data_IF_399918122610
#
_entry.id   IF_399918122610
#
_cell.length_a   1.000
_cell.length_b   1.000
_cell.length_c   1.000
_cell.angle_alpha   90.00
_cell.angle_beta   90.00
_cell.angle_gamma   90.00
#
_symmetry.space_group_name_H-M   'P 1'
#
loop_
_entity.id
_entity.type
_entity.pdbx_description
1 polymer ?
#
# COMPACT_ATOMS: atom_id res chain seq x y z
N UNK A 1 -8.01 61.33 79.41
CA UNK A 1 -9.28 62.11 79.26
C UNK A 1 -9.30 63.18 78.76
N UNK A 2 -9.85 63.17 77.26
CA UNK A 2 -9.86 64.10 76.42
C UNK A 2 -8.76 65.33 76.29
N UNK A 3 -8.55 65.54 74.33
CA UNK A 3 -9.62 66.03 73.55
C UNK A 3 -9.04 66.00 72.15
N UNK A 4 -9.70 66.53 71.19
CA UNK A 4 -9.95 66.37 69.80
C UNK A 4 -9.68 68.00 69.41
N UNK A 5 -8.57 68.30 68.20
CA UNK A 5 -9.19 69.13 66.98
C UNK A 5 -7.84 69.42 66.08
N UNK A 6 -8.34 68.85 65.20
CA UNK A 6 -8.47 69.80 63.61
C UNK A 6 -7.49 71.02 62.81
N UNK A 7 -7.12 70.81 61.38
CA UNK A 7 -6.92 71.52 60.46
C UNK A 7 -5.80 72.18 60.47
N UNK A 8 -5.59 72.94 59.37
CA UNK A 8 -5.85 72.40 57.94
C UNK A 8 -5.21 72.71 56.53
N UNK A 9 -5.88 72.39 55.15
CA UNK A 9 -5.40 72.82 53.70
C UNK A 9 -3.70 73.45 53.50
N UNK A 10 -3.33 73.39 52.51
CA UNK A 10 -2.48 74.11 51.92
C UNK A 10 -1.99 73.53 50.48
N UNK A 11 -2.60 74.07 49.19
CA UNK A 11 -2.02 73.74 47.53
C UNK A 11 -0.86 74.37 47.56
N UNK A 12 -0.24 74.35 46.59
CA UNK A 12 0.81 75.24 45.73
C UNK A 12 1.42 74.36 44.73
N UNK A 13 1.86 74.74 43.82
CA UNK A 13 2.24 74.24 41.97
C UNK A 13 3.69 74.24 42.50
N UNK A 14 4.53 73.80 41.77
CA UNK A 14 5.72 74.15 41.17
C UNK A 14 6.31 72.63 40.54
N UNK A 15 6.43 72.26 39.05
CA UNK A 15 7.53 73.04 37.94
C UNK A 15 8.77 72.26 37.68
N UNK A 16 9.07 71.15 37.05
CA UNK A 16 9.91 70.92 35.97
C UNK A 16 11.40 70.51 36.69
N UNK A 17 11.71 69.23 36.24
CA UNK A 17 13.10 68.81 35.80
C UNK A 17 12.95 67.09 35.84
N UNK A 18 12.84 66.57 34.12
CA UNK A 18 14.12 66.71 33.23
C UNK A 18 14.51 65.44 33.36
N UNK A 19 14.44 63.69 33.08
CA UNK A 19 15.30 63.00 32.51
C UNK A 19 14.05 62.45 31.35
N UNK A 20 15.02 61.70 30.38
CA UNK A 20 14.68 61.34 29.31
C UNK A 20 14.91 59.64 29.59
N UNK A 21 13.69 58.89 29.66
CA UNK A 21 13.93 57.39 29.44
C UNK A 21 13.40 57.02 28.01
N UNK A 22 14.35 56.50 27.63
CA UNK A 22 14.02 55.87 26.07
C UNK A 22 13.18 54.56 26.68
N UNK A 23 11.55 54.51 25.92
CA UNK A 23 11.02 53.25 26.10
C UNK A 23 11.22 52.45 25.43
N UNK A 24 12.32 51.67 24.69
CA UNK A 24 11.71 50.71 23.32
C UNK A 24 10.85 50.07 23.48
N UNK A 25 10.07 50.21 22.93
CA UNK A 25 8.73 49.42 22.63
C UNK A 25 9.30 47.82 21.75
N UNK A 26 9.40 46.73 22.91
CA UNK A 26 9.26 45.27 22.28
C UNK A 26 8.10 45.07 21.79
N UNK A 27 8.22 45.17 19.76
CA UNK A 27 7.43 44.69 19.26
C UNK A 27 7.84 43.13 18.92
N UNK A 28 6.58 42.55 19.92
CA UNK A 28 6.78 40.52 19.21
C UNK A 28 6.42 40.27 17.98
N UNK A 29 7.11 40.38 17.29
CA UNK A 29 6.63 40.35 15.72
C UNK A 29 6.56 38.84 15.93
N UNK A 30 5.41 38.48 15.23
CA UNK A 30 4.82 36.74 15.51
C UNK A 30 4.74 36.22 14.12
N UNK A 31 6.11 35.66 13.97
CA UNK A 31 6.56 35.01 12.83
C UNK A 31 5.34 33.67 12.58
N UNK A 32 4.23 34.09 12.15
CA UNK A 32 3.44 33.28 11.23
C UNK A 32 4.26 32.63 10.04
N UNK A 33 5.16 31.36 10.80
CA UNK A 33 5.69 30.65 9.75
C UNK A 33 4.37 29.80 9.13
N UNK A 34 4.18 30.09 7.44
CA UNK A 34 3.29 29.11 7.20
C UNK A 34 3.46 27.65 7.19
N UNK A 35 3.26 26.91 8.24
CA UNK A 35 3.06 25.39 7.71
C UNK A 35 3.54 24.60 6.85
N UNK A 36 4.51 24.64 5.92
CA UNK A 36 4.42 24.06 4.64
C UNK A 36 4.62 22.76 5.42
N UNK A 37 2.91 22.06 4.95
CA UNK A 37 2.74 20.75 4.68
C UNK A 37 3.97 19.82 4.32
N UNK A 38 4.84 19.05 4.58
CA UNK A 38 5.53 18.58 4.39
C UNK A 38 4.78 17.03 3.50
N UNK A 39 4.56 17.40 2.20
CA UNK A 39 3.99 16.63 1.27
C UNK A 39 4.60 15.06 1.13
N UNK A 40 4.10 14.15 2.16
CA UNK A 40 4.64 12.78 1.50
C UNK A 40 4.40 12.38 0.78
N UNK A 41 5.97 12.35 -0.21
CA UNK A 41 6.19 11.91 -1.40
C UNK A 41 6.76 10.45 -0.99
N UNK A 42 5.92 9.31 -1.29
CA UNK A 42 6.64 8.30 -1.00
C UNK A 42 6.86 7.60 -2.91
N UNK A 43 8.18 8.05 -3.15
CA UNK A 43 9.05 7.84 -4.41
C UNK A 43 8.84 6.32 -3.98
N UNK A 44 7.97 5.51 -5.01
CA UNK A 44 8.52 4.19 -5.63
C UNK A 44 9.71 4.53 -6.86
N UNK A 45 10.52 3.67 -5.88
CA UNK A 45 11.67 3.50 -6.87
C UNK A 45 11.68 2.67 -7.73
N UNK A 46 10.69 1.84 -7.95
CA UNK A 46 10.13 0.77 -9.19
C UNK A 46 10.59 1.58 -10.45
N UNK A 47 11.26 0.76 -11.57
CA UNK A 47 11.14 1.33 -12.69
C UNK A 47 9.85 0.67 -13.39
N UNK A 48 9.75 1.31 -14.71
CA UNK A 48 9.06 0.29 -15.82
C UNK A 48 10.19 -0.70 -16.50
N UNK A 49 9.92 -1.65 -16.92
CA UNK A 49 10.31 -2.70 -17.72
C UNK A 49 11.08 -2.31 -18.75
N UNK A 50 12.38 -2.42 -19.14
CA UNK A 50 12.88 -1.88 -20.38
C UNK A 50 12.53 -2.84 -21.40
N UNK A 51 12.36 -4.10 -21.40
CA UNK A 51 11.47 -4.32 -22.39
C UNK A 51 10.33 -3.69 -23.11
N UNK A 52 9.65 -3.03 -22.43
CA UNK A 52 8.23 -2.22 -22.69
C UNK A 52 8.74 -1.38 -23.85
N UNK A 53 9.68 -0.64 -23.37
CA UNK A 53 10.17 0.33 -24.58
C UNK A 53 10.54 -0.16 -25.82
N UNK A 54 11.36 -1.25 -25.54
CA UNK A 54 12.01 -2.30 -26.87
C UNK A 54 11.08 -2.72 -27.43
N UNK A 55 9.61 -3.12 -27.02
CA UNK A 55 8.48 -3.32 -27.77
C UNK A 55 7.90 -2.61 -28.63
N UNK A 56 8.19 -1.53 -28.56
CA UNK A 56 7.83 -0.21 -29.26
C UNK A 56 6.21 0.24 -28.12
N UNK A 57 5.74 -0.03 -26.87
CA UNK A 57 5.04 0.79 -26.06
C UNK A 57 5.44 1.86 -25.25
N UNK A 58 4.43 2.68 -24.92
CA UNK A 58 4.08 3.71 -24.70
C UNK A 58 4.54 3.62 -23.17
N UNK A 59 5.29 4.17 -22.40
CA UNK A 59 6.03 3.39 -20.83
C UNK A 59 5.27 4.29 -19.77
N UNK A 60 4.53 5.58 -20.60
CA UNK A 60 3.64 6.30 -19.23
C UNK A 60 2.29 5.67 -19.36
N UNK A 61 2.13 5.31 -20.84
CA UNK A 61 0.83 4.68 -20.72
C UNK A 61 0.53 2.85 -20.54
N UNK A 62 1.48 2.29 -20.37
CA UNK A 62 1.79 1.09 -20.37
C UNK A 62 1.73 0.16 -18.71
N UNK A 63 1.19 -0.72 -18.51
CA UNK A 63 1.40 -1.31 -17.61
C UNK A 63 1.16 -3.24 -17.88
N UNK A 64 1.71 -3.82 -16.95
CA UNK A 64 1.50 -4.84 -16.84
C UNK A 64 0.19 -5.34 -16.19
N UNK A 65 -0.51 -6.27 -16.54
CA UNK A 65 -1.66 -6.60 -16.05
C UNK A 65 -1.99 -8.15 -16.30
N UNK A 66 -2.96 -9.06 -14.88
CA UNK A 66 -3.08 -10.12 -14.74
C UNK A 66 -5.02 -9.67 -14.55
N UNK A 67 -5.55 -8.78 -15.23
CA UNK A 67 -6.97 -8.65 -15.42
C UNK A 67 -7.08 -9.13 -16.84
N UNK A 68 -6.62 -9.51 -18.00
CA UNK A 68 -7.31 -9.49 -19.02
C UNK A 68 -7.89 -11.09 -19.22
N UNK A 69 -9.58 -10.84 -19.31
CA UNK A 69 -10.13 -11.53 -19.68
C UNK A 69 -9.48 -12.92 -20.54
N UNK A 70 -9.20 -12.58 -21.32
CA UNK A 70 -8.64 -13.49 -22.79
C UNK A 70 -7.44 -14.15 -22.62
N UNK A 71 -6.72 -13.36 -21.34
CA UNK A 71 -5.47 -13.63 -21.56
C UNK A 71 -5.30 -14.69 -20.20
N UNK A 72 -4.41 -16.05 -20.03
CA UNK A 72 -3.96 -16.82 -18.93
C UNK A 72 -2.24 -15.72 -18.74
N UNK A 73 -2.61 -15.45 -17.34
CA UNK A 73 -1.05 -15.02 -17.28
C UNK A 73 -1.06 -13.34 -16.98
N UNK A 74 0.30 -13.34 -17.78
CA UNK A 74 0.66 -11.70 -17.75
C UNK A 74 0.39 -11.07 -18.94
N UNK A 75 0.05 -10.25 -19.15
CA UNK A 75 -0.38 -8.95 -20.13
C UNK A 75 0.22 -7.97 -19.65
N UNK A 76 1.05 -7.14 -20.98
CA UNK A 76 1.74 -5.95 -21.36
C UNK A 76 0.11 -5.47 -22.31
N UNK A 77 -0.16 -4.21 -21.37
CA UNK A 77 -1.12 -3.06 -21.91
C UNK A 77 -0.58 -1.85 -22.27
N UNK A 78 -1.07 -1.31 -23.25
CA UNK A 78 -0.87 0.30 -23.58
C UNK A 78 -2.13 0.94 -23.38
N UNK A 79 -2.75 1.74 -22.59
CA UNK A 79 -3.87 2.33 -22.94
C UNK A 79 -4.21 3.48 -23.39
N UNK A 80 -5.67 3.15 -23.88
CA UNK A 80 -5.63 4.23 -25.15
C UNK A 80 -5.66 5.56 -24.79
N UNK A 81 -5.17 6.28 -25.79
CA UNK A 81 -5.20 7.84 -25.85
C UNK A 81 -6.89 8.30 -25.06
N UNK A 82 -6.73 9.42 -23.94
CA UNK A 82 -8.10 10.23 -23.54
C UNK A 82 -8.28 10.80 -25.12
N UNK A 83 -9.82 10.97 -25.08
CA UNK A 83 -10.13 11.24 -26.40
C UNK A 83 -10.05 12.82 -26.05
N UNK A 84 -9.86 13.65 -27.06
CA UNK A 84 -9.81 15.30 -27.00
C UNK A 84 -11.16 16.01 -26.43
N UNK A 85 -10.90 17.06 -25.38
CA UNK A 85 -12.27 17.84 -25.22
C UNK A 85 -12.64 17.75 -26.05
N UNK A 86 -14.26 17.05 -25.66
CA UNK A 86 -15.67 16.87 -26.68
C UNK A 86 -16.03 15.50 -27.38
N UNK A 87 -15.02 14.72 -27.43
CA UNK A 87 -15.15 13.43 -27.95
C UNK A 87 -15.69 12.64 -27.30
N UNK A 88 -16.25 11.47 -27.33
CA UNK A 88 -17.16 10.42 -26.33
C UNK A 88 -15.98 9.83 -26.04
N UNK A 89 -15.56 8.65 -24.77
CA UNK A 89 -14.37 7.99 -24.85
C UNK A 89 -15.19 6.79 -25.49
N UNK A 90 -14.19 5.90 -26.37
CA UNK A 90 -15.30 4.83 -26.87
C UNK A 90 -14.29 3.57 -25.34
N UNK A 91 -16.02 3.46 -24.79
CA UNK A 91 -15.54 2.51 -23.87
C UNK A 91 -15.39 0.77 -23.97
N UNK A 92 -15.69 0.32 -25.30
CA UNK A 92 -15.30 -0.75 -25.96
C UNK A 92 -13.44 -0.20 -26.13
N UNK A 93 -12.84 0.43 -26.01
CA UNK A 93 -11.59 0.48 -26.64
C UNK A 93 -10.05 0.96 -25.48
N UNK A 94 -10.55 0.78 -24.35
CA UNK A 94 -9.92 1.27 -23.19
C UNK A 94 -8.05 0.77 -23.56
N UNK A 95 -8.02 0.05 -23.89
CA UNK A 95 -6.47 -0.40 -24.48
C UNK A 95 -6.28 -0.41 -26.14
N UNK A 96 -5.15 0.11 -26.60
CA UNK A 96 -4.92 0.37 -27.59
C UNK A 96 -4.09 -0.85 -28.44
N UNK A 97 -3.09 -1.16 -27.37
CA UNK A 97 -2.23 -2.16 -27.60
C UNK A 97 -2.05 -3.22 -26.54
N UNK A 98 -1.87 -5.14 -26.56
CA UNK A 98 -1.26 -5.95 -26.68
C UNK A 98 -0.38 -6.73 -26.41
N UNK A 99 0.35 -6.87 -25.41
CA UNK A 99 1.57 -7.74 -26.03
C UNK A 99 1.71 -9.26 -24.58
N UNK A 100 1.96 -10.17 -25.02
CA UNK A 100 1.87 -11.36 -23.66
C UNK A 100 3.23 -12.57 -24.50
N UNK A 101 4.41 -12.21 -24.20
CA UNK A 101 5.67 -13.17 -24.12
C UNK A 101 5.11 -14.54 -24.12
N UNK A 102 5.62 -15.44 -24.72
CA UNK A 102 5.19 -17.13 -24.94
C UNK A 102 5.25 -17.47 -23.14
N UNK A 103 6.46 -17.14 -22.74
CA UNK A 103 6.76 -17.71 -21.35
C UNK A 103 5.90 -17.49 -20.23
N UNK A 104 4.81 -16.36 -20.19
CA UNK A 104 4.20 -15.69 -19.34
C UNK A 104 2.63 -16.64 -18.99
N UNK A 105 2.41 -17.75 -20.15
CA UNK A 105 1.41 -18.43 -20.13
C UNK A 105 1.78 -19.60 -18.98
N UNK A 106 3.07 -20.20 -18.83
CA UNK A 106 3.37 -21.32 -18.30
C UNK A 106 3.50 -21.24 -16.90
N UNK A 107 3.01 -20.16 -16.36
CA UNK A 107 2.87 -19.50 -15.13
C UNK A 107 1.21 -19.78 -14.39
N UNK A 108 0.59 -20.14 -15.60
CA UNK A 108 -0.94 -20.49 -15.43
C UNK A 108 -1.81 -18.73 -14.83
N UNK A 109 -2.72 -18.88 -14.21
CA UNK A 109 -3.61 -17.18 -14.11
C UNK A 109 -2.50 -17.06 -12.58
N UNK A 110 -2.46 -15.66 -12.75
CA UNK A 110 -1.38 -15.21 -12.13
C UNK A 110 -2.39 -13.41 -11.77
N UNK A 111 -2.13 -13.14 -10.41
CA UNK A 111 -2.61 -12.30 -9.32
C UNK A 111 -1.62 -11.01 -9.50
N UNK A 112 -1.12 -10.69 -7.95
CA UNK A 112 -0.78 -9.44 -7.87
C UNK A 112 0.91 -9.40 -8.45
N UNK A 113 1.10 -7.84 -8.71
CA UNK A 113 2.18 -7.43 -9.12
C UNK A 113 3.30 -6.64 -8.38
N UNK A 114 4.59 -7.04 -8.10
CA UNK A 114 4.84 -6.01 -8.21
C UNK A 114 6.31 -5.73 -9.34
N UNK A 115 7.19 -4.01 -9.00
CA UNK A 115 8.26 -4.27 -9.81
C UNK A 115 9.20 -3.76 -8.90
N UNK A 116 10.76 -4.11 -9.04
CA UNK A 116 12.01 -3.77 -8.53
C UNK A 116 12.43 -2.24 -9.39
N UNK A 117 13.56 -1.78 -8.42
CA UNK A 117 14.34 -1.12 -9.09
C UNK A 117 14.94 -1.03 -10.25
N UNK A 118 15.25 -2.10 -10.68
CA UNK A 118 15.92 -2.11 -11.64
C UNK A 118 14.87 -3.06 -13.00
N UNK A 119 13.68 -2.94 -12.44
CA UNK A 119 11.88 -2.78 -13.22
C UNK A 119 11.93 -4.82 -13.54
N UNK A 120 12.51 -5.22 -12.95
CA UNK A 120 11.92 -6.81 -13.41
C UNK A 120 10.36 -6.91 -12.41
N UNK A 121 9.68 -7.25 -12.95
CA UNK A 121 8.11 -7.61 -12.38
C UNK A 121 8.07 -9.09 -11.65
N UNK A 122 7.69 -9.31 -10.23
CA UNK A 122 7.50 -10.33 -9.74
C UNK A 122 5.75 -10.89 -9.40
N UNK A 123 5.55 -11.79 -9.94
CA UNK A 123 3.78 -12.32 -9.72
C UNK A 123 4.20 -13.27 -8.90
N UNK A 124 2.43 -13.48 -8.15
CA UNK A 124 2.26 -14.62 -7.91
C UNK A 124 1.04 -15.45 -8.63
N UNK A 125 0.87 -16.95 -8.33
CA UNK A 125 -0.19 -17.72 -8.55
C UNK A 125 -1.72 -16.99 -8.68
N UNK A 126 -2.80 -17.68 -9.14
CA UNK A 126 -4.25 -17.24 -8.82
C UNK A 126 -5.05 -18.27 -9.72
N UNK A 127 -5.19 -18.80 -9.00
CA UNK A 127 -6.16 -20.13 -9.34
C UNK A 127 -7.95 -19.83 -9.41
N UNK A 128 -8.56 -20.01 -10.16
CA UNK A 128 -9.99 -19.18 -10.36
C UNK A 128 -10.54 -20.09 -10.46
N UNK A 129 -11.31 -20.86 -11.31
CA UNK A 129 -11.86 -21.62 -11.18
C UNK A 129 -11.84 -22.61 -11.28
N UNK A 130 -10.46 -23.29 -11.59
CA UNK A 130 -9.80 -24.55 -11.92
C UNK A 130 -8.67 -24.36 -11.16
N UNK A 131 -7.76 -25.91 -10.22
CA UNK A 131 -6.38 -25.69 -10.26
C UNK A 131 -5.66 -26.38 -11.24
N UNK A 132 -6.38 -26.84 -12.65
CA UNK A 132 -5.80 -27.30 -13.87
C UNK A 132 -4.42 -26.66 -14.30
N UNK A 133 -4.40 -25.08 -14.30
CA UNK A 133 -3.94 -24.34 -14.37
C UNK A 133 -2.49 -23.38 -13.18
N UNK A 134 -2.77 -24.06 -12.48
CA UNK A 134 -2.31 -23.01 -10.79
C UNK A 134 -2.39 -24.51 -10.23
N UNK A 135 -1.34 -25.63 -10.08
CA UNK A 135 -1.91 -27.01 -9.50
C UNK A 135 -1.29 -26.28 -8.53
N UNK A 136 -1.87 -27.15 -7.49
CA UNK A 136 -1.00 -26.81 -5.54
C UNK A 136 0.01 -26.52 -5.48
N UNK A 137 1.21 -27.52 -5.51
CA UNK A 137 2.66 -27.39 -5.76
C UNK A 137 2.89 -26.04 -6.34
N UNK A 138 2.50 -25.29 -7.17
CA UNK A 138 2.68 -24.21 -7.88
C UNK A 138 2.42 -22.89 -7.37
N UNK A 139 1.55 -23.04 -6.21
CA UNK A 139 0.22 -21.63 -5.40
C UNK A 139 1.42 -20.77 -4.55
N UNK A 140 2.87 -21.43 -4.16
CA UNK A 140 3.86 -21.10 -3.23
C UNK A 140 5.03 -20.42 -4.03
N UNK A 141 4.88 -20.48 -5.91
CA UNK A 141 5.94 -19.89 -5.67
C UNK A 141 5.73 -18.50 -6.91
N UNK A 142 6.69 -17.71 -6.74
CA UNK A 142 6.84 -15.98 -7.19
C UNK A 142 7.92 -16.61 -8.53
N UNK A 143 7.09 -15.68 -9.48
CA UNK A 143 7.84 -15.69 -10.91
C UNK A 143 8.16 -14.25 -11.16
N UNK A 144 9.41 -14.32 -11.88
CA UNK A 144 9.97 -13.33 -11.91
C UNK A 144 10.09 -12.96 -13.83
N UNK A 145 9.85 -11.69 -14.14
CA UNK A 145 10.01 -11.33 -15.64
C UNK A 145 11.13 -10.63 -15.15
N UNK A 146 12.67 -11.19 -16.19
CA UNK A 146 13.61 -9.89 -16.51
C UNK A 146 13.35 -8.75 -17.59
N UNK A 147 13.49 -7.66 -17.02
CA UNK A 147 12.97 -6.55 -17.10
C UNK A 147 14.21 -6.45 -18.79
N UNK A 148 15.23 -6.75 -19.15
CA UNK A 148 15.56 -6.59 -20.42
C UNK A 148 15.33 -7.50 -21.58
N UNK A 149 14.62 -8.38 -21.19
CA UNK A 149 14.31 -9.65 -22.11
C UNK A 149 12.75 -9.73 -21.85
N UNK A 150 12.05 -9.31 -20.88
CA UNK A 150 10.72 -10.15 -20.57
C UNK A 150 10.65 -11.83 -20.21
N UNK A 151 11.62 -12.14 -20.44
CA UNK A 151 11.37 -13.68 -20.24
C UNK A 151 10.56 -13.93 -18.59
N UNK A 152 9.86 -14.50 -18.89
CA UNK A 152 9.13 -14.86 -17.16
C UNK A 152 9.61 -16.30 -16.84
N UNK A 153 10.25 -16.42 -15.52
CA UNK A 153 10.78 -17.71 -15.07
C UNK A 153 10.39 -17.71 -13.76
N UNK A 154 10.48 -19.06 -12.95
CA UNK A 154 10.49 -19.47 -11.61
C UNK A 154 11.34 -18.75 -10.81
N UNK A 155 11.08 -17.81 -10.10
CA UNK A 155 12.01 -17.49 -8.89
C UNK A 155 12.46 -17.53 -7.79
N UNK A 156 11.28 -17.80 -7.30
CA UNK A 156 11.55 -18.65 -5.65
C UNK A 156 10.43 -19.57 -5.42
N UNK A 157 10.46 -20.70 -4.84
CA UNK A 157 9.38 -21.47 -4.17
C UNK A 157 9.79 -21.36 -2.87
N UNK A 158 8.09 -21.15 -2.22
CA UNK A 158 8.27 -20.52 -0.97
C UNK A 158 8.85 -21.97 -0.32
N UNK A 159 9.24 -21.94 1.21
CA UNK A 159 9.57 -23.47 1.74
C UNK A 159 8.76 -23.30 2.92
N UNK A 160 7.01 -23.94 2.26
CA UNK A 160 5.90 -23.78 2.88
C UNK A 160 5.27 -25.44 3.22
N UNK A 161 5.45 -25.62 4.58
CA UNK A 161 5.78 -27.40 4.42
C UNK A 161 4.14 -28.03 4.14
N UNK A 162 3.15 -26.93 4.62
CA UNK A 162 1.53 -27.33 4.65
C UNK A 162 0.44 -26.82 3.39
N UNK A 163 1.41 -26.91 2.11
CA UNK A 163 0.99 -26.21 0.82
C UNK A 163 -0.49 -26.46 0.34
N UNK A 164 -1.05 -27.80 1.37
CA UNK A 164 -1.97 -28.48 0.40
C UNK A 164 -2.82 -28.80 1.26
N UNK A 165 -4.23 -28.60 0.93
CA UNK A 165 -5.74 -28.77 1.77
C UNK A 165 -6.62 -28.74 1.10
N UNK A 166 -7.44 -29.50 1.03
CA UNK A 166 -8.63 -29.92 0.45
C UNK A 166 -9.84 -28.38 0.55
N UNK A 167 -9.43 -27.71 1.73
CA UNK A 167 -10.23 -27.10 1.93
C UNK A 167 -10.14 -25.53 1.84
N UNK A 168 -8.61 -25.35 0.80
CA UNK A 168 -7.97 -23.83 0.76
C UNK A 168 -7.33 -24.08 -0.86
N UNK A 169 -7.72 -23.90 -1.73
CA UNK A 169 -6.42 -24.08 -3.13
C UNK A 169 -6.10 -22.91 -3.36
N UNK A 170 -5.95 -22.13 -2.07
CA UNK A 170 -4.95 -20.73 -2.22
C UNK A 170 -3.70 -21.42 -1.67
N UNK A 171 -1.79 -20.21 -2.08
CA UNK A 171 -1.32 -20.28 -1.41
C UNK A 171 -0.79 -18.71 -1.10
N UNK A 172 -0.61 -18.36 -1.98
CA UNK A 172 0.61 -16.75 -1.54
C UNK A 172 -0.99 -15.65 -3.17
N UNK A 173 -1.24 -14.75 -1.71
CA UNK A 173 -2.48 -13.97 -2.10
C UNK A 173 -2.04 -12.33 -1.93
N UNK A 174 -0.91 -12.06 -1.43
CA UNK A 174 -0.20 -10.63 -1.41
C UNK A 174 1.01 -10.39 -1.90
N UNK A 175 1.76 -9.06 -2.58
CA UNK A 175 3.18 -9.56 -2.99
C UNK A 175 3.64 -8.14 -2.68
N UNK A 176 4.45 -7.43 -2.28
CA UNK A 176 5.05 -5.80 -2.98
C UNK A 176 6.15 -6.08 -2.18
N UNK A 177 7.24 -5.00 -2.99
CA UNK A 177 8.81 -4.35 -2.90
C UNK A 177 8.57 -3.41 -2.05
N UNK A 178 10.10 -3.72 -1.39
CA UNK A 178 10.14 -2.85 -0.46
C UNK A 178 11.47 -1.70 -1.20
N UNK A 179 11.73 -0.68 -1.62
CA UNK A 179 12.74 -0.15 -2.10
C UNK A 179 13.73 0.22 -1.27
N UNK A 180 13.42 0.18 0.41
CA UNK A 180 14.86 0.74 1.21
C UNK A 180 15.86 0.02 1.32
N UNK A 181 15.20 -1.75 1.21
CA UNK A 181 16.33 -2.62 1.28
C UNK A 181 16.54 -3.96 0.11
N UNK A 182 15.46 -3.21 -0.81
CA UNK A 182 15.88 -4.39 -1.79
C UNK A 182 15.09 -5.71 -1.82
N UNK A 183 13.89 -5.63 -0.62
CA UNK A 183 13.35 -6.78 -0.53
C UNK A 183 12.10 -7.09 -0.89
N UNK A 184 11.03 -8.21 -0.59
CA UNK A 184 10.24 -8.43 -1.36
C UNK A 184 9.41 -8.75 0.29
N UNK A 185 8.06 -8.54 0.13
CA UNK A 185 7.13 -9.09 1.35
C UNK A 185 6.06 -9.44 0.72
N UNK A 186 5.90 -10.93 1.10
CA UNK A 186 5.20 -11.43 0.38
C UNK A 186 3.71 -12.11 1.75
N UNK A 187 2.73 -12.46 1.39
CA UNK A 187 1.59 -13.26 2.57
C UNK A 187 1.32 -14.22 1.97
N UNK A 188 0.87 -15.61 2.08
CA UNK A 188 0.61 -16.92 2.21
C UNK A 188 -0.47 -17.16 3.20
N UNK A 189 -1.70 -17.98 2.48
CA UNK A 189 -2.57 -18.45 3.45
C UNK A 189 -2.45 -20.08 3.56
N UNK A 190 -1.36 -20.81 2.49
CA UNK A 190 -1.30 -22.24 2.64
C UNK A 190 -0.96 -22.97 3.88
N UNK A 191 -1.94 -23.93 3.94
CA UNK A 191 -2.39 -24.78 5.10
C UNK A 191 -3.43 -23.86 5.93
N UNK A 192 -4.24 -22.80 5.63
CA UNK A 192 -5.15 -22.19 6.22
C UNK A 192 -6.11 -23.29 5.80
N UNK A 193 -7.37 -23.26 6.65
CA UNK A 193 -8.61 -23.19 6.16
C UNK A 193 -9.89 -22.40 6.05
N UNK A 194 -11.30 -23.16 6.51
CA UNK A 194 -12.34 -21.77 6.35
C UNK A 194 -12.04 -21.29 7.69
N UNK A 195 -11.81 -22.05 9.10
CA UNK A 195 -11.90 -21.77 10.81
C UNK A 195 -10.79 -22.05 10.92
N UNK A 196 -9.30 -22.38 10.42
CA UNK A 196 -8.22 -22.16 11.48
C UNK A 196 -7.13 -21.36 10.38
N UNK A 197 -6.75 -20.14 10.67
CA UNK A 197 -5.99 -19.34 10.45
C UNK A 197 -4.45 -19.97 10.92
N UNK A 198 -3.67 -19.92 9.32
CA UNK A 198 -2.58 -20.72 9.54
C UNK A 198 -0.97 -19.75 8.39
N UNK A 199 -1.65 -18.37 7.78
CA UNK A 199 -1.00 -17.82 7.24
C UNK A 199 0.05 -17.28 7.67
N UNK A 200 1.03 -16.93 6.68
CA UNK A 200 2.31 -16.07 6.97
C UNK A 200 3.02 -15.00 5.84
N UNK A 201 3.28 -14.33 6.92
CA UNK A 201 3.90 -13.21 6.03
C UNK A 201 5.61 -13.11 6.12
N UNK A 202 5.75 -13.33 4.75
CA UNK A 202 7.23 -13.19 4.66
C UNK A 202 7.79 -12.35 4.09
N UNK A 203 9.05 -12.09 4.40
CA UNK A 203 9.88 -11.17 4.26
C UNK A 203 11.36 -11.83 3.59
N UNK A 204 11.52 -11.51 1.99
CA UNK A 204 12.49 -12.26 1.02
C UNK A 204 13.77 -11.15 0.75
N UNK A 205 14.92 -11.45 0.96
CA UNK A 205 15.81 -10.45 0.05
C UNK A 205 15.72 -11.14 -1.71
N UNK A 206 15.67 -10.01 -2.25
CA UNK A 206 15.84 -10.12 -3.75
C UNK A 206 17.35 -10.49 -4.14
N UNK A 207 18.24 -10.61 -3.70
CA UNK A 207 19.85 -10.42 -3.83
C UNK A 207 20.32 -12.06 -3.84
N UNK A 208 19.24 -12.58 -2.26
CA UNK A 208 20.12 -13.81 -2.32
C UNK A 208 19.01 -15.09 -2.40
N UNK A 209 17.80 -14.50 -2.71
CA UNK A 209 16.65 -15.74 -2.78
C UNK A 209 16.43 -16.24 -1.50
N UNK A 210 16.10 -15.39 -0.08
CA UNK A 210 16.36 -15.71 0.97
C UNK A 210 15.11 -15.58 1.86
N UNK A 211 14.41 -16.44 2.11
CA UNK A 211 13.65 -15.82 3.68
C UNK A 211 14.35 -15.00 4.90
N UNK A 212 14.52 -13.85 4.81
CA UNK A 212 14.78 -12.98 6.26
C UNK A 212 14.22 -13.21 7.78
N UNK A 213 12.71 -13.39 7.36
CA UNK A 213 12.30 -13.42 8.66
C UNK A 213 10.54 -13.97 8.27
N UNK A 214 9.99 -14.30 9.70
CA UNK A 214 8.20 -14.33 9.33
C UNK A 214 7.46 -13.87 10.11
N UNK A 215 6.22 -13.59 10.18
CA UNK A 215 4.92 -13.72 10.79
C UNK A 215 4.35 -14.60 10.86
N UNK A 216 3.51 -15.64 11.48
CA UNK A 216 3.00 -16.91 11.34
C UNK A 216 1.40 -16.26 11.82
N UNK A 217 0.60 -17.30 11.61
CA UNK A 217 -0.71 -17.17 11.74
C UNK A 217 -1.66 -15.87 11.82
N UNK A 218 -1.09 -15.47 10.29
CA UNK A 218 -2.18 -14.43 9.65
C UNK A 218 -2.49 -14.67 7.85
N UNK A 219 -3.81 -14.22 8.33
CA UNK A 219 -4.02 -14.65 6.57
C UNK A 219 -4.33 -13.93 6.60
N UNK A 220 -3.11 -13.14 5.80
CA UNK A 220 -3.34 -11.57 4.64
C UNK A 220 -3.19 -11.71 3.19
N UNK A 221 -3.84 -10.89 2.65
CA UNK A 221 -4.15 -10.11 1.28
C UNK A 221 -3.56 -8.79 1.09
N UNK A 222 -3.04 -8.03 0.44
CA UNK A 222 -3.13 -6.66 -0.07
C UNK A 222 -2.00 -6.17 1.08
N UNK A 223 -0.68 -6.10 0.09
CA UNK A 223 0.58 -5.67 0.61
C UNK A 223 0.86 -4.49 0.57
N UNK A 224 1.52 -3.28 1.48
CA UNK A 224 1.74 -2.36 0.89
C UNK A 224 3.23 -1.62 2.32
N UNK A 225 4.16 -1.18 1.95
CA UNK A 225 4.94 -0.80 2.55
C UNK A 225 4.85 0.99 2.82
N UNK A 226 4.82 1.37 3.41
CA UNK A 226 4.63 2.77 4.28
C UNK A 226 6.17 3.18 5.05
N UNK A 227 6.41 4.68 4.97
CA UNK A 227 7.47 4.81 5.49
C UNK A 227 6.71 6.00 5.67
N UNK A 228 7.01 6.49 7.23
CA UNK A 228 6.43 7.39 7.73
C UNK A 228 7.96 8.41 7.60
N UNK A 229 6.97 10.19 8.16
CA UNK A 229 8.10 11.03 8.51
C UNK A 229 8.94 10.95 8.45
N UNK A 230 9.34 10.31 9.89
CA UNK A 230 10.51 9.92 10.40
C UNK A 230 11.54 8.93 10.22
N UNK A 231 11.51 8.40 8.91
CA UNK A 231 12.31 7.38 8.30
C UNK A 231 11.27 5.66 8.83
N UNK A 232 10.28 5.77 10.14
CA UNK A 232 9.52 4.94 10.46
C UNK A 232 8.99 3.85 9.05
N UNK A 233 9.74 2.37 9.30
CA UNK A 233 8.72 2.06 8.16
C UNK A 233 7.80 0.88 8.72
N UNK A 234 6.84 0.36 8.15
CA UNK A 234 6.00 -0.78 8.54
C UNK A 234 5.38 -1.14 6.85
N UNK A 235 5.13 -2.50 7.33
CA UNK A 235 4.46 -3.18 6.50
C UNK A 235 3.03 -3.47 6.88
N UNK A 236 1.99 -3.00 6.49
CA UNK A 236 0.35 -2.30 6.08
C UNK A 236 -0.30 -3.68 5.38
N UNK A 237 -1.27 -4.82 5.86
CA UNK A 237 -1.46 -5.97 5.48
C UNK A 237 -3.08 -5.84 5.81
N UNK A 238 -3.71 -6.26 5.01
CA UNK A 238 -5.46 -6.27 4.75
C UNK A 238 -5.50 -8.05 5.51
N UNK A 239 -6.56 -8.51 7.08
CA UNK A 239 -6.79 -9.34 7.63
C UNK A 239 -8.07 -10.26 6.38
N UNK A 240 -7.79 -10.64 5.12
CA UNK A 240 -9.04 -11.31 4.91
C UNK A 240 -10.37 -11.99 5.57
N UNK A 241 -10.06 -12.70 6.54
CA UNK A 241 -11.11 -13.06 7.49
C UNK A 241 -11.97 -12.21 8.43
N UNK A 242 -11.68 -10.52 8.48
CA UNK A 242 -11.90 -9.74 9.00
C UNK A 242 -11.98 -8.65 8.80
N UNK A 243 -11.57 -8.24 7.21
CA UNK A 243 -11.56 -6.61 6.24
C UNK A 243 -10.91 -5.57 7.12
N UNK A 244 -10.28 -6.05 8.41
CA UNK A 244 -9.47 -5.16 9.01
C UNK A 244 -8.31 -5.08 8.15
N UNK A 245 -7.52 -3.40 8.36
CA UNK A 245 -6.16 -3.40 7.71
C UNK A 245 -5.22 -2.80 9.19
N UNK A 246 -3.92 -4.00 9.25
CA UNK A 246 -2.92 -4.02 10.36
C UNK A 246 -2.00 -3.15 9.49
N UNK A 247 -1.06 -3.57 10.89
CA UNK A 247 0.38 -2.86 10.08
C UNK A 247 1.77 -3.57 11.18
N UNK A 248 2.91 -4.09 10.39
CA UNK A 248 3.93 -4.11 11.31
C UNK A 248 5.21 -3.53 11.28
N UNK A 249 5.59 -3.21 12.47
CA UNK A 249 6.79 -2.15 12.19
C UNK A 249 8.03 -3.33 11.47
N UNK A 250 8.92 -2.54 11.07
CA UNK A 250 9.84 -3.05 9.93
C UNK A 250 10.65 -2.14 10.50
N UNK A 251 12.31 -2.81 11.04
CA UNK A 251 13.38 -2.65 11.98
C UNK A 251 14.17 -2.37 10.51
N UNK A 252 15.48 -1.14 11.17
CA UNK A 252 16.22 -1.13 10.80
C UNK A 252 17.07 -2.42 9.94
N UNK A 253 17.10 -3.43 10.63
CA UNK A 253 17.59 -5.03 10.12
C UNK A 253 16.46 -5.34 8.78
N UNK A 254 15.86 -4.83 8.37
CA UNK A 254 14.78 -4.85 7.32
C UNK A 254 13.38 -6.31 8.27
N UNK A 255 14.06 -6.91 9.54
CA UNK A 255 13.49 -7.63 9.85
C UNK A 255 11.47 -7.07 10.76
N UNK A 256 10.62 -8.09 11.09
CA UNK A 256 9.51 -7.72 11.35
C UNK A 256 10.11 -7.12 13.25
N UNK A 257 9.67 -5.64 13.89
CA UNK A 257 9.35 -5.69 15.19
C UNK A 257 8.35 -6.11 15.88
N UNK A 258 8.70 -7.35 16.29
CA UNK A 258 7.81 -8.20 17.25
C UNK A 258 6.91 -6.89 18.05
N UNK A 259 5.61 -7.65 18.87
CA UNK A 259 5.00 -6.78 19.43
C UNK A 259 4.46 -5.16 18.47
N UNK A 260 4.99 -5.31 17.56
CA UNK A 260 3.98 -4.15 16.84
C UNK A 260 3.38 -3.60 15.92
N UNK A 261 2.49 -4.45 15.94
CA UNK A 261 1.46 -5.26 14.98
C UNK A 261 0.31 -4.17 15.80
N UNK A 262 -0.46 -3.44 14.97
CA UNK A 262 -1.38 -2.34 15.56
C UNK A 262 -2.72 -2.58 14.18
N UNK A 263 -3.50 -2.28 14.74
CA UNK A 263 -4.87 -2.34 13.86
C UNK A 263 -5.14 -0.66 13.82
N UNK A 264 -5.22 -0.50 11.65
CA UNK A 264 -4.87 0.90 11.27
C UNK A 264 -6.38 1.44 10.99
N UNK A 265 -7.09 0.71 10.23
CA UNK A 265 -8.52 1.10 10.17
C UNK A 265 -9.19 -0.61 9.59
N UNK A 266 -10.35 -0.34 9.57
CA UNK A 266 -10.99 -1.31 8.91
C UNK A 266 -12.00 -1.31 7.44
N UNK A 267 -12.22 -1.79 6.64
CA UNK A 267 -13.42 -1.60 5.37
C UNK A 267 -14.67 -3.13 6.29
N UNK A 268 -14.44 -3.42 6.95
CA UNK A 268 -15.59 -4.33 7.53
C UNK A 268 -16.93 -3.53 8.02
N UNK A 269 -17.99 -4.02 7.26
CA UNK A 269 -19.55 -3.35 7.37
C UNK A 269 -19.62 -2.09 6.93
N UNK A 270 -18.49 -1.55 5.96
CA UNK A 270 -18.89 -0.24 5.40
C UNK A 270 -19.11 -0.21 3.48
N UNK A 271 -18.93 -1.30 3.11
CA UNK A 271 -18.82 -1.36 1.60
C UNK A 271 -19.91 -2.12 1.44
N UNK A 272 -20.78 -1.77 -0.05
CA UNK A 272 -21.90 -2.38 -0.42
C UNK A 272 -22.19 -3.97 -0.02
N UNK A 273 -20.94 -4.97 0.44
CA UNK A 273 -21.79 -5.99 0.84
C UNK A 273 -21.11 -6.26 2.21
N UNK A 274 -20.84 -4.97 2.94
CA UNK A 274 -20.04 -5.35 4.54
C UNK A 274 -18.83 -6.76 4.83
N UNK A 275 -18.84 -7.72 3.86
CA UNK A 275 -17.67 -8.21 3.94
C UNK A 275 -16.20 -8.12 3.24
N UNK A 276 -15.96 -7.23 2.51
CA UNK A 276 -14.88 -7.12 1.91
C UNK A 276 -13.50 -7.61 2.55
N UNK A 277 -12.70 -8.65 2.21
CA UNK A 277 -10.76 -8.55 2.16
C UNK A 277 -10.55 -7.35 1.48
N UNK A 278 -9.75 -6.95 2.29
CA UNK A 278 -8.94 -5.58 1.34
C UNK A 278 -7.74 -6.82 0.51
N UNK A 279 -7.60 -6.71 -0.37
CA UNK A 279 -7.30 -7.32 -1.89
C UNK A 279 -5.99 -6.15 -2.28
N UNK A 280 -6.11 -5.24 -1.86
CA UNK A 280 -4.66 -3.74 -2.68
C UNK A 280 -4.97 -3.24 -1.57
N UNK A 281 -3.77 -2.59 -1.64
CA UNK A 281 -3.35 -1.64 -0.61
C UNK A 281 -2.49 -0.80 -1.31
N UNK A 282 -2.56 0.30 -1.45
CA UNK A 282 -1.93 1.80 -2.39
C UNK A 282 -1.50 2.70 -1.52
N UNK A 283 -0.57 3.55 -1.33
CA UNK A 283 -0.64 5.11 -0.65
C UNK A 283 -0.48 6.17 -1.88
N UNK A 284 -1.49 6.96 -1.71
CA UNK A 284 -0.62 8.13 -2.40
C UNK A 284 -0.79 9.92 -1.69
N UNK A 285 0.60 9.56 -1.25
CA UNK A 285 1.16 10.74 -0.26
C UNK A 285 0.01 10.58 1.09
N UNK A 286 -0.88 10.94 1.41
CA UNK A 286 -1.75 11.32 2.75
C UNK A 286 -2.94 10.24 2.55
N UNK A 287 -2.99 9.55 1.50
CA UNK A 287 -4.04 8.71 1.52
C UNK A 287 -3.84 7.31 1.10
N UNK A 288 -4.47 6.67 1.99
CA UNK A 288 -4.36 5.01 1.66
C UNK A 288 -5.43 4.65 0.78
N UNK A 289 -6.02 3.78 -0.27
CA UNK A 289 -6.58 3.36 -1.02
C UNK A 289 -6.49 1.95 -1.06
N UNK A 290 -7.96 1.43 -0.74
CA UNK A 290 -7.86 -0.08 -0.27
C UNK A 290 -8.60 -0.82 -1.37
N UNK A 291 -8.44 -1.68 -2.29
CA UNK A 291 -9.34 -2.04 -2.88
C UNK A 291 -9.79 -3.23 -2.84
N UNK A 292 -11.48 -3.87 -2.03
CA UNK A 292 -12.01 -4.48 -1.20
C UNK A 292 -12.72 -5.68 -2.51
N UNK A 293 -12.61 -6.93 -1.93
CA UNK A 293 -13.47 -8.00 -2.91
C UNK A 293 -14.07 -9.11 -1.83
N UNK A 294 -15.21 -9.89 -2.65
CA UNK A 294 -15.47 -10.62 -1.78
C UNK A 294 -14.37 -12.17 -1.45
N UNK A 295 -14.14 -12.41 -0.56
CA UNK A 295 -12.84 -13.65 -0.48
C UNK A 295 -13.76 -14.82 0.12
N UNK A 296 -13.26 -16.09 -0.28
CA UNK A 296 -13.17 -17.14 0.43
C UNK A 296 -12.56 -18.56 0.10
N UNK A 297 -12.61 -19.18 1.06
CA UNK A 297 -11.43 -20.26 0.32
C UNK A 297 -12.00 -21.31 -0.72
N UNK A 298 -12.70 -21.18 -1.34
CA UNK A 298 -13.30 -21.92 -2.31
C UNK A 298 -12.72 -21.21 -4.07
N UNK A 299 -12.52 -22.33 -4.76
CA UNK A 299 -12.45 -21.55 -6.14
C UNK A 299 -14.14 -21.20 -6.35
N UNK A 300 -14.24 -19.80 -6.73
CA UNK A 300 -15.47 -19.40 -7.88
C UNK A 300 -15.23 -18.96 -9.49
N UNK A 301 -16.51 -19.17 -9.95
CA UNK A 301 -16.31 -19.14 -11.39
C UNK A 301 -17.46 -17.59 -11.19
N UNK A 302 -16.76 -16.53 -11.05
CA UNK A 302 -17.05 -15.16 -11.34
C UNK A 302 -16.92 -14.03 -12.25
N UNK A 303 -18.23 -13.96 -13.19
CA UNK A 303 -18.16 -13.41 -14.41
C UNK A 303 -17.33 -12.10 -14.66
N UNK A 304 -17.77 -11.35 -13.86
CA UNK A 304 -17.73 -10.02 -12.82
C UNK A 304 -17.31 -10.43 -11.19
N UNK A 305 -15.32 -9.72 -11.01
CA UNK A 305 -15.09 -9.40 -9.78
C UNK A 305 -15.45 -7.76 -9.20
N UNK A 306 -16.26 -7.59 -8.71
CA UNK A 306 -16.91 -6.05 -8.28
C UNK A 306 -15.61 -5.78 -7.29
N UNK A 307 -14.82 -4.80 -7.17
CA UNK A 307 -14.29 -4.60 -6.27
C UNK A 307 -14.54 -3.11 -5.89
N UNK A 308 -14.57 -2.75 -4.53
CA UNK A 308 -14.59 -1.38 -4.05
C UNK A 308 -13.68 -0.81 -3.52
N UNK A 309 -13.59 0.65 -4.29
CA UNK A 309 -12.39 1.45 -3.58
C UNK A 309 -12.59 2.39 -2.47
N UNK A 310 -12.25 2.03 -1.19
CA UNK A 310 -11.95 2.68 0.23
C UNK A 310 -10.91 3.34 0.23
N UNK A 311 -11.15 4.68 0.39
CA UNK A 311 -10.18 5.97 0.17
C UNK A 311 -9.62 6.64 1.67
N UNK A 312 -8.91 6.04 1.88
CA UNK A 312 -8.48 6.95 4.01
C UNK A 312 -7.62 7.73 3.58
N UNK A 313 -7.73 9.03 4.50
CA UNK A 313 -6.85 10.27 4.86
C UNK A 313 -6.35 9.90 6.23
N UNK A 314 -5.04 10.21 5.84
CA UNK A 314 -3.75 10.33 7.06
C UNK A 314 -4.49 11.44 7.89
N UNK A 315 -4.56 10.86 9.34
CA UNK A 315 -4.76 12.25 10.53
C UNK A 315 -2.96 12.50 11.04
N UNK A 316 -2.16 13.34 10.55
CA UNK A 316 -1.19 13.32 11.22
C UNK A 316 -0.55 13.68 12.30
N UNK A 317 -2.13 14.34 13.17
CA UNK A 317 -1.98 14.39 14.82
C UNK A 317 -2.10 12.87 15.33
N UNK A 318 -3.33 12.51 14.84
CA UNK A 318 -3.66 11.18 16.15
C UNK A 318 -2.95 9.84 15.22
N UNK A 319 -1.92 10.16 14.24
CA UNK A 319 -1.72 8.64 13.11
C UNK A 319 -2.68 7.92 12.81
N UNK A 320 -3.73 8.15 12.77
CA UNK A 320 -4.88 6.99 12.17
C UNK A 320 -5.27 7.61 10.62
N UNK A 321 -6.25 6.83 10.21
CA UNK A 321 -6.59 6.71 8.95
C UNK A 321 -8.10 6.92 8.96
N UNK A 322 -8.57 7.87 8.68
CA UNK A 322 -9.87 8.55 8.41
C UNK A 322 -10.52 8.32 7.17
N UNK A 323 -11.58 7.05 7.21
CA UNK A 323 -12.37 7.22 5.61
C UNK A 323 -12.50 8.44 5.50
N UNK A 324 -12.90 8.73 3.67
CA UNK A 324 -12.99 10.27 3.40
C UNK A 324 -14.29 9.69 1.86
N UNK A 325 -13.42 8.44 1.27
CA UNK A 325 -14.70 7.65 0.29
C UNK A 325 -14.77 6.43 -0.20
N UNK A 326 -15.84 6.04 -0.60
CA UNK A 326 -16.23 4.74 -1.24
C UNK A 326 -16.52 4.64 -1.81
N UNK A 327 -15.87 4.17 -3.17
CA UNK A 327 -16.49 3.57 -4.76
C UNK A 327 -16.49 2.53 -4.83
#
# INVERSE_FOLDING_TARGET
MHSKTHHPTFLLKVKRQGYVYFVSSLLIVIYLCPIWGITQRQYSCAKVPLFVKQKGFDTLRSALSTAEKRYMGLVLIELAEKPAPGEQPDLNNERAKYYQHPSWKSAGYLASITLDRSGNAYAIPAPHISLLYNQPKQQNKIYRVDSKTGIMLPWMQLPIPKAETLQNPYGLLGITYDCADGSIFAATIAGSTRTNEQGVLLHISTHDKKVLDTLKGIDAMGLAVFQGLKGERRLYFGKIRTGEIYSVGIGANGKFIRGSVQLECSVSGIGPRGDDAPRKIRFDRDLMIVNGIAFNYNLQASSEKPETTYVYLRDPSAKTWQLINIQ
#
